data_IF_229701951157
#
_entry.id   IF_229701951157
#
_cell.length_a   1.000
_cell.length_b   1.000
_cell.length_c   1.000
_cell.angle_alpha   90.00
_cell.angle_beta   90.00
_cell.angle_gamma   90.00
#
_symmetry.space_group_name_H-M   'P 1'
#
loop_
_entity.id
_entity.type
_entity.pdbx_description
1 polymer ?
#
# COMPACT_ATOMS: atom_id res chain seq x y z
N UNK A 1 16.53 -58.38 -2.66
CA UNK A 1 15.68 -57.88 -3.99
C UNK A 1 15.00 -56.62 -3.51
N UNK A 2 15.88 -55.32 -4.32
CA UNK A 2 15.17 -53.87 -3.78
C UNK A 2 13.84 -53.68 -4.15
N UNK A 3 13.16 -53.45 -2.96
CA UNK A 3 11.77 -52.68 -3.23
C UNK A 3 12.03 -51.03 -3.38
N UNK A 4 11.47 -51.10 -4.68
CA UNK A 4 10.93 -49.50 -4.91
C UNK A 4 10.19 -48.31 -4.11
N UNK A 5 11.00 -47.25 -3.71
CA UNK A 5 10.05 -46.30 -3.49
C UNK A 5 9.83 -45.82 -4.01
N UNK A 6 8.17 -45.97 -3.86
CA UNK A 6 7.08 -44.78 -4.46
C UNK A 6 7.40 -43.58 -3.94
N UNK A 7 7.82 -42.79 -4.91
CA UNK A 7 7.89 -41.36 -5.55
C UNK A 7 6.51 -40.63 -5.49
N UNK A 8 6.44 -40.00 -3.90
CA UNK A 8 4.83 -39.37 -3.94
C UNK A 8 5.04 -38.52 -5.36
N UNK A 9 3.47 -39.08 -6.07
CA UNK A 9 3.44 -37.76 -6.66
C UNK A 9 2.95 -36.20 -6.60
N UNK A 10 3.17 -35.57 -5.95
CA UNK A 10 3.16 -34.32 -5.44
C UNK A 10 2.13 -33.44 -6.58
N UNK A 11 0.87 -33.56 -7.02
CA UNK A 11 -0.16 -33.20 -7.83
C UNK A 11 -0.05 -31.62 -7.31
N UNK A 12 0.57 -30.83 -7.97
CA UNK A 12 0.70 -29.41 -8.41
C UNK A 12 -0.94 -29.22 -9.17
N UNK A 13 -1.66 -28.01 -7.63
CA UNK A 13 -3.33 -27.35 -8.63
C UNK A 13 -2.15 -26.76 -9.80
N UNK A 14 -2.40 -26.87 -11.38
CA UNK A 14 -2.01 -26.09 -12.38
C UNK A 14 -0.33 -26.54 -12.99
N UNK A 15 -0.09 -27.79 -12.45
CA UNK A 15 0.82 -28.78 -13.49
C UNK A 15 -0.42 -29.25 -14.73
N UNK A 16 0.67 -29.09 -16.07
CA UNK A 16 -0.31 -29.45 -17.17
C UNK A 16 0.31 -31.17 -17.28
N UNK A 17 1.81 -31.04 -16.65
CA UNK A 17 2.00 -32.67 -16.65
C UNK A 17 2.72 -33.47 -15.25
N UNK A 18 2.22 -34.58 -14.74
CA UNK A 18 2.70 -34.85 -13.43
C UNK A 18 4.07 -35.08 -13.33
N UNK A 19 4.45 -34.44 -12.19
CA UNK A 19 6.01 -34.19 -11.93
C UNK A 19 6.25 -35.36 -10.92
N UNK A 20 7.34 -36.15 -10.91
CA UNK A 20 7.65 -36.81 -10.03
C UNK A 20 8.53 -36.49 -8.89
N UNK A 21 8.29 -36.40 -7.88
CA UNK A 21 9.18 -35.85 -6.84
C UNK A 21 9.94 -36.99 -6.08
N UNK A 22 11.39 -36.94 -5.66
CA UNK A 22 11.90 -38.01 -5.13
C UNK A 22 12.26 -37.29 -3.76
N UNK A 23 11.78 -36.60 -3.19
CA UNK A 23 11.45 -35.36 -1.85
C UNK A 23 11.89 -36.76 -0.96
N UNK A 24 12.95 -37.00 -0.07
CA UNK A 24 12.95 -37.80 1.15
C UNK A 24 11.98 -37.33 2.76
N UNK A 25 11.99 -35.81 2.49
CA UNK A 25 11.72 -34.79 3.36
C UNK A 25 10.41 -34.07 3.24
N UNK A 26 9.30 -34.24 4.24
CA UNK A 26 8.18 -33.93 3.45
C UNK A 26 8.40 -32.26 4.00
N UNK A 27 7.38 -31.46 3.03
CA UNK A 27 7.40 -30.15 3.36
C UNK A 27 6.37 -29.59 4.41
N UNK A 28 6.84 -29.02 5.76
CA UNK A 28 5.72 -28.97 7.16
C UNK A 28 5.41 -27.46 6.52
N UNK A 29 5.96 -26.53 6.52
CA UNK A 29 4.51 -25.27 5.51
C UNK A 29 4.62 -25.19 3.99
N UNK A 30 3.63 -24.30 4.05
CA UNK A 30 2.99 -24.44 2.47
C UNK A 30 4.11 -23.08 2.30
N UNK A 31 4.31 -23.02 1.23
CA UNK A 31 4.50 -21.40 0.68
C UNK A 31 3.74 -20.61 0.73
N UNK A 32 4.03 -19.46 1.20
CA UNK A 32 3.16 -18.17 1.35
C UNK A 32 3.46 -17.26 0.03
N UNK A 33 2.37 -16.40 -0.09
CA UNK A 33 1.96 -15.85 -1.47
C UNK A 33 3.42 -14.52 -1.12
N UNK A 34 3.88 -15.03 -2.61
CA UNK A 34 5.38 -14.49 -3.00
C UNK A 34 5.22 -13.16 -3.13
N UNK A 35 3.91 -12.04 -3.33
CA UNK A 35 3.83 -10.88 -3.61
C UNK A 35 3.08 -10.38 -2.11
N UNK A 36 3.25 -10.94 -0.96
CA UNK A 36 2.71 -10.59 -0.05
C UNK A 36 3.28 -9.35 0.46
N UNK A 37 4.64 -9.01 0.28
CA UNK A 37 5.41 -8.77 0.99
C UNK A 37 5.24 -6.99 0.53
N UNK A 38 4.75 -7.07 -1.20
CA UNK A 38 4.92 -6.00 -1.42
C UNK A 38 3.62 -5.27 -1.41
N UNK A 39 2.40 -6.00 -1.64
CA UNK A 39 1.14 -5.78 -1.22
C UNK A 39 0.98 -5.10 0.33
N UNK A 40 1.89 -5.84 1.04
CA UNK A 40 1.43 -5.61 2.70
C UNK A 40 2.24 -3.94 3.09
N UNK A 41 3.43 -3.90 2.33
CA UNK A 41 4.43 -2.84 2.11
C UNK A 41 3.59 -1.67 2.26
N UNK A 42 2.96 -1.66 0.84
CA UNK A 42 2.08 -0.34 0.01
C UNK A 42 0.53 -0.25 1.11
N UNK A 43 0.45 -1.34 1.74
CA UNK A 43 -1.17 -0.85 2.38
C UNK A 43 -1.14 -0.20 3.68
N UNK A 44 0.49 -1.04 4.23
CA UNK A 44 0.38 0.20 5.40
C UNK A 44 1.01 1.60 5.27
N UNK A 45 1.69 1.70 3.84
CA UNK A 45 2.02 3.20 4.00
C UNK A 45 0.77 4.06 3.58
N UNK A 46 -0.18 3.49 3.10
CA UNK A 46 -1.25 4.09 2.81
C UNK A 46 -2.38 4.26 4.04
N UNK A 47 -1.87 3.40 5.07
CA UNK A 47 -3.07 3.32 5.99
C UNK A 47 -2.31 3.97 7.19
N UNK A 48 -0.95 3.74 7.95
CA UNK A 48 -0.41 4.08 9.08
C UNK A 48 0.86 4.97 8.64
N UNK A 49 1.73 5.12 7.90
CA UNK A 49 2.38 5.59 7.03
C UNK A 49 2.39 6.93 7.13
N UNK A 50 1.15 7.12 6.18
CA UNK A 50 1.26 8.58 5.78
C UNK A 50 0.66 9.68 6.47
N UNK A 51 0.00 8.97 7.75
CA UNK A 51 -0.54 9.37 8.92
C UNK A 51 0.31 9.71 9.91
N UNK A 52 1.49 8.93 9.95
CA UNK A 52 2.37 9.14 11.11
C UNK A 52 3.49 10.43 10.20
N UNK A 53 3.43 10.49 9.26
CA UNK A 53 4.55 11.27 8.14
C UNK A 53 3.65 12.89 8.44
N UNK A 54 1.87 12.72 8.71
CA UNK A 54 1.36 14.03 8.13
C UNK A 54 1.41 14.59 9.64
N UNK A 55 1.48 13.54 10.74
CA UNK A 55 1.64 13.75 12.28
C UNK A 55 3.10 14.74 12.90
N UNK A 56 3.97 14.11 12.23
CA UNK A 56 5.22 14.54 12.37
C UNK A 56 5.59 16.21 12.03
N UNK A 57 5.38 15.85 10.82
CA UNK A 57 5.62 17.51 10.32
C UNK A 57 4.34 18.62 10.66
N UNK A 58 3.53 18.22 11.52
CA UNK A 58 2.35 19.09 12.38
C UNK A 58 2.62 19.28 13.73
N UNK A 59 2.40 21.05 14.15
CA UNK A 59 2.01 21.91 13.23
C UNK A 59 2.88 22.48 12.42
N UNK A 60 2.86 23.23 11.54
CA UNK A 60 3.64 24.09 10.63
C UNK A 60 3.34 25.37 11.12
N UNK A 61 4.06 26.26 11.71
CA UNK A 61 4.10 27.74 12.28
C UNK A 61 4.74 28.73 11.67
N UNK A 62 4.16 29.76 10.74
CA UNK A 62 4.26 30.83 10.14
C UNK A 62 6.16 31.67 10.89
N UNK A 63 6.51 32.06 9.87
CA UNK A 63 7.92 32.74 10.84
C UNK A 63 7.65 33.80 12.11
N UNK A 64 6.56 34.99 11.62
CA UNK A 64 5.69 36.17 12.71
C UNK A 64 4.86 34.64 13.96
N UNK A 65 5.05 33.68 13.81
CA UNK A 65 3.99 33.13 14.62
C UNK A 65 2.53 32.95 14.80
N UNK A 66 1.77 33.59 14.13
CA UNK A 66 0.53 34.06 13.97
C UNK A 66 -0.55 33.55 13.18
N UNK A 67 0.25 32.25 12.33
CA UNK A 67 -0.66 31.32 11.68
C UNK A 67 -0.12 29.94 11.85
N UNK A 68 -0.70 28.81 12.24
CA UNK A 68 -0.53 27.60 12.05
C UNK A 68 -0.83 26.96 11.18
N UNK A 69 -0.58 25.64 10.62
CA UNK A 69 -1.33 24.37 9.85
C UNK A 69 -1.20 23.42 10.54
N UNK A 70 -2.42 22.67 10.41
CA UNK A 70 -2.71 21.30 10.89
C UNK A 70 -2.90 20.65 9.75
N UNK A 71 -1.95 19.27 9.72
CA UNK A 71 -2.71 18.25 9.04
C UNK A 71 -3.53 17.22 9.43
N UNK A 72 -4.47 16.96 8.90
CA UNK A 72 -5.90 16.06 9.62
C UNK A 72 -5.95 14.65 9.20
N UNK A 73 -7.20 14.36 8.67
CA UNK A 73 -7.26 13.37 7.91
C UNK A 73 -7.25 13.44 6.18
N UNK A 74 -6.39 12.23 6.08
CA UNK A 74 -6.65 12.16 4.42
C UNK A 74 -7.15 11.06 3.54
N UNK A 75 -7.22 10.82 2.37
CA UNK A 75 -8.17 9.63 1.24
C UNK A 75 -7.30 9.89 0.31
N UNK A 76 -7.33 8.77 -0.04
CA UNK A 76 -7.38 8.34 -1.56
C UNK A 76 -8.61 8.78 -2.54
N UNK A 77 -8.83 9.10 -3.90
CA UNK A 77 -10.02 8.98 -4.52
C UNK A 77 -10.23 7.65 -5.61
N UNK A 78 -10.62 8.13 -6.54
CA UNK A 78 -10.62 6.99 -7.07
C UNK A 78 -9.28 7.54 -8.35
N UNK A 79 -8.84 5.95 -8.84
CA UNK A 79 -7.74 5.98 -10.26
C UNK A 79 -8.75 7.23 -11.83
N UNK A 80 -7.81 7.94 -11.84
CA UNK A 80 -8.65 8.55 -13.25
C UNK A 80 -9.17 7.43 -14.33
N UNK A 81 -8.45 6.63 -14.33
CA UNK A 81 -8.69 5.12 -15.65
C UNK A 81 -8.09 4.06 -15.34
N UNK A 82 -8.74 2.88 -15.43
CA UNK A 82 -8.21 1.85 -15.16
C UNK A 82 -7.14 1.05 -16.02
N UNK A 83 -6.43 0.00 -15.50
CA UNK A 83 -4.91 -0.23 -15.45
C UNK A 83 -4.91 -0.76 -16.99
N UNK A 84 -5.82 -1.24 -17.68
CA UNK A 84 -5.95 -1.85 -19.31
C UNK A 84 -5.71 -0.53 -20.46
N UNK A 85 -6.12 0.67 -19.67
CA UNK A 85 -5.95 1.74 -20.50
C UNK A 85 -4.68 2.74 -20.31
N UNK A 86 -4.31 2.91 -19.36
CA UNK A 86 -3.32 2.90 -18.17
C UNK A 86 -2.24 2.64 -19.45
N UNK A 87 -2.21 1.25 -19.32
CA UNK A 87 -1.14 0.14 -20.15
C UNK A 87 -1.10 0.83 -21.43
N UNK A 88 -2.53 0.87 -22.27
CA UNK A 88 -2.69 1.03 -23.87
C UNK A 88 -1.97 2.16 -24.26
N UNK A 89 -2.04 3.46 -23.14
CA UNK A 89 -1.51 4.67 -23.86
C UNK A 89 -0.75 5.26 -23.27
N UNK A 90 -0.07 4.17 -22.63
CA UNK A 90 1.56 4.84 -21.78
C UNK A 90 1.67 5.50 -20.67
N UNK A 91 0.27 5.95 -20.29
CA UNK A 91 -0.02 6.94 -18.92
C UNK A 91 -0.01 6.18 -17.61
N UNK A 92 0.43 6.74 -16.56
CA UNK A 92 0.29 6.42 -15.10
C UNK A 92 -0.47 6.09 -14.33
N UNK A 93 -1.31 5.02 -13.75
CA UNK A 93 -2.22 4.36 -13.19
C UNK A 93 -1.77 5.16 -11.79
N UNK A 94 -2.70 6.17 -11.32
CA UNK A 94 -2.75 6.63 -10.29
C UNK A 94 -4.16 7.17 -9.34
N UNK A 95 -4.09 7.32 -8.04
CA UNK A 95 -5.05 8.12 -7.20
C UNK A 95 -4.70 9.40 -6.66
N UNK A 96 -5.72 10.26 -6.52
CA UNK A 96 -5.33 11.32 -6.25
C UNK A 96 -5.49 11.34 -4.67
N UNK A 97 -4.79 12.14 -3.86
CA UNK A 97 -4.46 12.63 -2.70
C UNK A 97 -5.07 13.68 -2.07
N UNK A 98 -5.96 13.76 -1.35
CA UNK A 98 -6.61 14.72 -0.82
C UNK A 98 -6.60 14.61 0.98
N UNK A 99 -6.22 15.54 1.53
CA UNK A 99 -5.72 16.13 3.10
C UNK A 99 -6.69 17.05 3.21
N UNK A 100 -7.31 17.09 4.57
CA UNK A 100 -7.85 17.90 5.75
C UNK A 100 -6.75 18.70 6.16
N UNK A 101 -6.56 19.88 5.87
CA UNK A 101 -5.99 21.01 6.42
C UNK A 101 -6.64 21.94 6.95
N UNK A 102 -6.28 22.47 8.69
CA UNK A 102 -6.59 23.39 9.54
C UNK A 102 -6.06 24.55 9.25
N UNK A 103 -5.81 25.69 9.19
CA UNK A 103 -5.26 27.11 9.02
C UNK A 103 -6.02 27.94 10.59
N UNK A 104 -4.99 27.74 11.64
CA UNK A 104 -5.15 28.90 12.56
C UNK A 104 -4.75 30.09 12.81
N UNK A 105 -5.58 30.90 12.65
CA UNK A 105 -4.63 32.25 12.85
C UNK A 105 -4.86 32.74 14.47
N UNK A 106 -3.74 33.04 15.37
CA UNK A 106 -3.56 33.09 16.27
C UNK A 106 -4.43 34.41 16.38
N UNK A 107 -4.30 35.83 15.89
CA UNK A 107 -4.00 36.91 15.92
C UNK A 107 -5.92 37.70 16.37
N UNK A 108 -6.36 36.43 15.42
CA UNK A 108 -7.95 36.60 14.75
C UNK A 108 -8.47 35.64 15.77
N UNK A 109 -8.54 34.03 16.04
CA UNK A 109 -8.55 33.15 16.58
C UNK A 109 -9.59 32.73 15.34
N UNK A 110 -9.15 33.05 14.08
CA UNK A 110 -10.32 32.49 13.16
C UNK A 110 -9.12 30.71 12.68
N UNK A 111 -10.41 29.97 12.35
CA UNK A 111 -9.92 29.05 11.75
C UNK A 111 -10.49 28.18 10.83
N UNK A 112 -9.94 27.48 9.70
CA UNK A 112 -10.34 27.42 8.31
C UNK A 112 -10.02 26.61 7.95
N UNK A 113 -11.08 25.38 7.71
CA UNK A 113 -10.64 23.76 7.14
C UNK A 113 -11.01 24.29 5.28
N UNK A 114 -9.99 23.74 5.06
CA UNK A 114 -9.99 23.35 3.77
C UNK A 114 -9.30 21.46 3.35
N UNK A 115 -10.02 21.02 2.64
CA UNK A 115 -9.57 19.70 1.88
C UNK A 115 -8.59 20.05 0.70
N UNK A 116 -7.50 20.00 0.36
CA UNK A 116 -6.23 20.35 -0.46
C UNK A 116 -5.91 19.30 -1.28
N UNK A 117 -5.51 19.31 -2.39
CA UNK A 117 -5.18 18.27 -3.42
C UNK A 117 -3.69 18.18 -2.78
N UNK A 118 -3.14 17.25 -3.15
CA UNK A 118 -1.90 17.02 -2.78
C UNK A 118 -1.07 16.26 -4.55
N UNK A 119 -1.95 15.69 -5.09
CA UNK A 119 -1.03 14.89 -5.86
C UNK A 119 -2.04 13.72 -6.51
#
# INVERSE_FOLDING_TARGET
MISTTNGTLTANKGARTARKSYARTPTILELPRLTEVQLRSFDWFKTEGLRELFDEISPIVSFNKNLELHFGDFYFGEPKYPEDECRERDITFSAPLWVKVKLVNRDTGEISEQEVFMG
#
